data_IF_722477832412
#
_entry.id   IF_722477832412
#
_cell.length_a   1.000
_cell.length_b   1.000
_cell.length_c   1.000
_cell.angle_alpha   90.00
_cell.angle_beta   90.00
_cell.angle_gamma   90.00
#
_symmetry.space_group_name_H-M   'P 1'
#
loop_
_entity.id
_entity.type
_entity.pdbx_description
1 polymer ?
#
# COMPACT_ATOMS: atom_id res chain seq x y z
N UNK A 1 -10.24 -10.74 -4.82
CA UNK A 1 -10.36 -10.71 -3.33
C UNK A 1 -10.95 -9.09 -2.48
N UNK A 2 -11.49 -9.65 -1.68
CA UNK A 2 -11.95 -8.45 -0.81
C UNK A 2 -11.26 -7.04 -0.93
N UNK A 3 -10.08 -7.80 -0.37
CA UNK A 3 -9.28 -6.65 0.09
C UNK A 3 -8.65 -5.70 -1.40
N UNK A 4 -8.85 -6.37 -2.04
CA UNK A 4 -8.51 -5.70 -3.61
C UNK A 4 -9.51 -5.02 -3.85
N UNK A 5 -10.92 -5.41 -3.95
CA UNK A 5 -11.96 -4.87 -4.25
C UNK A 5 -12.50 -3.57 -3.17
N UNK A 6 -11.95 -3.98 -2.00
CA UNK A 6 -12.39 -2.57 -1.21
C UNK A 6 -11.39 -1.36 -1.41
N UNK A 7 -10.20 -1.74 -2.24
CA UNK A 7 -9.07 -0.61 -2.03
C UNK A 7 -9.52 -0.17 -3.35
N UNK A 8 -9.92 -0.60 -4.49
CA UNK A 8 -10.53 0.04 -5.77
C UNK A 8 -11.12 0.74 -5.77
N UNK A 9 -12.07 0.88 -4.90
CA UNK A 9 -13.46 1.41 -4.72
C UNK A 9 -12.75 3.03 -4.80
N UNK A 10 -11.34 3.25 -3.85
CA UNK A 10 -11.27 4.32 -3.55
C UNK A 10 -10.23 5.31 -4.56
N UNK A 11 -10.16 4.61 -5.96
CA UNK A 11 -9.07 5.06 -6.80
C UNK A 11 -9.99 6.25 -7.71
N UNK A 12 -9.24 7.79 -7.67
CA UNK A 12 -9.20 8.60 -7.67
C UNK A 12 -9.82 9.88 -6.86
N UNK A 13 -9.62 9.49 -5.20
CA UNK A 13 -9.96 9.90 -4.13
C UNK A 13 -8.47 10.70 -3.96
N UNK A 14 -8.63 11.52 -3.30
CA UNK A 14 -7.55 12.94 -3.04
C UNK A 14 -6.35 12.29 -1.89
N UNK A 15 -5.43 12.75 -1.98
CA UNK A 15 -3.92 12.30 -1.64
C UNK A 15 -4.05 13.56 -0.26
N UNK A 16 -3.81 13.35 0.22
CA UNK A 16 -3.47 14.59 1.87
C UNK A 16 -1.93 14.39 2.30
N UNK A 17 -1.55 14.55 2.51
CA UNK A 17 -0.29 14.64 3.78
C UNK A 17 -1.01 14.53 4.79
N UNK A 18 -0.53 12.91 6.10
CA UNK A 18 -0.92 12.50 7.07
C UNK A 18 -2.40 12.80 7.03
N UNK A 19 -3.06 11.99 5.76
CA UNK A 19 -4.25 11.97 5.99
C UNK A 19 -4.51 10.61 6.47
N UNK A 20 -5.59 10.18 6.89
CA UNK A 20 -6.10 8.87 7.11
C UNK A 20 -7.18 8.19 6.85
N UNK A 21 -7.81 8.95 6.06
CA UNK A 21 -9.05 8.93 5.63
C UNK A 21 -9.10 8.81 3.94
N UNK A 22 -9.49 7.90 2.98
CA UNK A 22 -10.01 8.14 1.75
C UNK A 22 -10.50 8.52 1.29
N UNK A 23 -11.45 9.38 2.03
CA UNK A 23 -13.20 9.49 1.75
C UNK A 23 -12.78 11.12 1.76
N UNK A 24 -12.03 11.68 2.55
CA UNK A 24 -11.18 12.92 3.01
C UNK A 24 -9.82 13.46 2.47
N UNK A 25 -9.31 12.66 2.19
CA UNK A 25 -7.40 12.44 1.91
C UNK A 25 -6.58 11.94 2.90
N UNK A 26 -5.57 11.24 2.21
CA UNK A 26 -5.30 9.95 2.52
C UNK A 26 -3.54 10.03 2.17
N UNK A 27 -2.57 9.95 2.59
CA UNK A 27 -1.22 9.79 1.74
C UNK A 27 -1.37 7.96 2.07
N UNK A 28 0.67 8.00 1.38
CA UNK A 28 0.29 6.17 0.93
C UNK A 28 0.29 5.15 2.04
N UNK A 29 0.30 5.75 3.35
CA UNK A 29 0.97 4.50 4.68
C UNK A 29 -0.33 4.82 5.18
N UNK A 30 -1.40 5.97 5.12
CA UNK A 30 -2.59 6.05 5.87
C UNK A 30 -4.13 5.28 4.64
N UNK A 31 -3.44 5.28 3.41
CA UNK A 31 -3.71 4.27 2.40
C UNK A 31 -4.33 2.82 2.89
N UNK A 32 -3.06 2.26 2.61
CA UNK A 32 -2.52 1.10 3.34
C UNK A 32 -2.97 0.64 4.52
N UNK A 33 -2.89 1.41 5.91
CA UNK A 33 -3.53 1.22 6.93
C UNK A 33 -5.14 1.13 7.26
N UNK A 34 -5.53 2.00 6.29
CA UNK A 34 -7.41 2.12 6.23
C UNK A 34 -7.43 0.74 5.59
N UNK A 35 -7.20 0.52 4.19
CA UNK A 35 -7.58 -0.44 3.81
C UNK A 35 -7.49 -1.94 4.43
N UNK A 36 -6.40 -1.99 5.18
CA UNK A 36 -5.89 -3.59 5.60
C UNK A 36 -6.85 -3.62 7.36
N UNK A 37 -7.26 -2.81 7.82
CA UNK A 37 -8.07 -2.28 8.72
C UNK A 37 -9.34 -2.97 8.66
N UNK A 38 -10.04 -1.95 7.83
CA UNK A 38 -11.21 -2.33 6.90
C UNK A 38 -11.98 -3.64 6.42
N UNK A 39 -10.75 -4.30 5.51
CA UNK A 39 -11.09 -5.13 4.60
C UNK A 39 -10.25 -6.35 4.65
N UNK A 40 -9.27 -6.47 6.48
CA UNK A 40 -8.86 -7.35 6.95
C UNK A 40 -8.97 -7.55 8.36
N UNK A 41 -9.30 -6.35 9.35
CA UNK A 41 -8.84 -6.39 10.24
C UNK A 41 -7.34 -6.56 10.88
N UNK A 42 -6.63 -5.84 10.18
CA UNK A 42 -4.95 -6.05 10.59
C UNK A 42 -4.44 -4.32 10.83
N UNK A 43 -4.45 -4.53 11.89
CA UNK A 43 -3.58 -3.17 12.58
C UNK A 43 -2.09 -2.77 11.51
N UNK A 44 -1.60 -1.82 11.07
CA UNK A 44 -0.83 -1.21 10.52
C UNK A 44 -0.39 0.26 10.83
N UNK A 45 0.81 0.42 11.10
CA UNK A 45 1.37 1.60 12.10
C UNK A 45 1.17 2.90 10.58
N UNK A 46 0.84 3.88 11.12
CA UNK A 46 0.72 4.94 10.09
C UNK A 46 2.26 5.80 9.59
N UNK A 47 2.97 4.49 9.15
CA UNK A 47 4.48 5.44 8.45
C UNK A 47 4.48 4.29 7.18
N UNK A 48 4.98 4.78 6.47
CA UNK A 48 5.25 3.44 5.58
C UNK A 48 6.87 2.56 6.10
N UNK A 49 8.02 3.21 6.82
CA UNK A 49 8.91 2.40 7.31
C UNK A 49 8.74 1.64 8.32
N UNK A 50 7.43 2.03 9.07
CA UNK A 50 6.40 0.94 10.34
C UNK A 50 6.46 -0.35 9.47
N UNK A 51 5.76 -0.01 8.29
CA UNK A 51 4.61 -1.29 7.82
C UNK A 51 5.70 -1.84 6.87
N UNK A 52 6.72 -1.40 6.42
CA UNK A 52 7.91 -2.20 6.14
C UNK A 52 8.69 -3.26 6.82
N UNK A 53 8.59 -3.67 8.29
CA UNK A 53 8.98 -3.75 8.93
C UNK A 53 7.95 -4.95 10.01
N UNK A 54 6.45 -4.94 9.31
CA UNK A 54 5.28 -5.44 9.97
C UNK A 54 5.61 -6.79 8.84
N UNK A 55 5.01 -7.86 9.41
CA UNK A 55 4.55 -9.29 8.98
C UNK A 55 6.31 -10.20 8.34
N UNK A 56 6.14 -10.54 7.72
CA UNK A 56 7.09 -11.84 6.75
C UNK A 56 7.32 -10.97 5.70
N UNK A 57 8.73 -10.78 5.33
CA UNK A 57 9.07 -10.80 4.09
C UNK A 57 9.26 -11.59 2.72
N UNK A 58 8.33 -11.43 1.30
CA UNK A 58 8.51 -12.36 0.15
C UNK A 58 8.81 -11.65 -0.50
N UNK A 59 9.65 -12.42 -1.59
CA UNK A 59 10.07 -12.09 -3.12
C UNK A 59 9.07 -11.54 -3.72
N UNK A 60 9.51 -11.19 -4.85
CA UNK A 60 8.58 -10.37 -6.60
C UNK A 60 7.65 -11.51 -6.85
N UNK A 61 8.49 -13.04 -6.68
CA UNK A 61 7.33 -14.05 -7.31
C UNK A 61 6.99 -15.04 -6.52
N UNK A 62 6.97 -14.26 -5.42
CA UNK A 62 5.40 -14.72 -4.42
C UNK A 62 4.72 -13.78 -3.81
N UNK A 63 4.87 -12.85 -4.05
CA UNK A 63 3.93 -11.75 -3.73
C UNK A 63 2.61 -12.13 -4.06
N UNK A 64 1.12 -11.71 -3.17
CA UNK A 64 -0.13 -11.85 -3.78
C UNK A 64 -0.89 -10.78 -3.05
N UNK A 65 -1.46 -10.54 -4.16
CA UNK A 65 -2.98 -9.40 -3.72
C UNK A 65 -2.82 -9.48 -2.21
N UNK A 66 -2.36 -7.93 -1.70
CA UNK A 66 -2.95 -8.05 -0.14
C UNK A 66 -1.41 -7.39 0.35
N UNK A 67 -0.50 -7.90 -0.54
CA UNK A 67 0.78 -8.07 0.21
C UNK A 67 1.47 -6.04 0.08
N UNK A 68 2.38 -5.70 0.95
CA UNK A 68 2.87 -4.63 0.55
C UNK A 68 3.80 -4.21 0.56
N UNK A 69 3.70 -2.98 -0.67
CA UNK A 69 5.46 -2.89 -1.71
C UNK A 69 5.79 -1.80 -0.82
N UNK A 70 6.93 -2.11 -0.43
CA UNK A 70 7.54 -0.93 0.06
C UNK A 70 8.72 -0.44 -1.09
N UNK A 71 8.75 0.96 -0.96
CA UNK A 71 10.05 1.60 -2.20
C UNK A 71 10.92 2.78 -1.49
N UNK A 72 11.55 2.84 -1.58
CA UNK A 72 12.08 4.22 -0.75
C UNK A 72 13.69 4.38 -1.58
N UNK A 73 14.58 5.20 -0.96
CA UNK A 73 16.10 5.32 -0.99
C UNK A 73 16.93 4.47 -0.66
N UNK A 74 17.75 3.69 -0.68
CA UNK A 74 18.68 2.70 -0.42
C UNK A 74 17.72 1.83 0.64
N UNK A 75 17.69 2.00 1.81
CA UNK A 75 17.34 1.55 2.87
C UNK A 75 16.26 1.89 3.30
N UNK A 76 15.74 3.40 2.93
CA UNK A 76 14.97 4.26 3.50
C UNK A 76 13.79 3.80 3.09
N UNK A 77 12.82 4.08 3.58
CA UNK A 77 11.18 3.31 3.02
C UNK A 77 10.64 5.41 2.85
N UNK A 78 10.21 5.66 1.83
CA UNK A 78 9.42 6.37 1.87
C UNK A 78 8.28 6.28 1.17
N UNK A 79 7.39 5.62 1.03
CA UNK A 79 6.20 5.15 0.08
C UNK A 79 5.78 3.57 -0.08
N UNK A 80 4.40 3.60 0.06
CA UNK A 80 3.99 2.43 0.57
C UNK A 80 3.13 1.97 -0.46
N UNK A 81 3.04 0.74 -1.64
CA UNK A 81 1.82 0.72 -2.13
C UNK A 81 1.20 -0.80 -1.63
N UNK A 82 -0.66 -0.95 -2.11
CA UNK A 82 -1.01 -2.67 -1.96
C UNK A 82 -1.00 -3.41 -3.15
N UNK A 83 -0.03 -4.24 -3.33
CA UNK A 83 -0.27 -5.24 -4.64
C UNK A 83 -1.80 -6.10 -4.92
N UNK A 84 -2.19 -5.52 -6.05
CA UNK A 84 -3.18 -6.13 -5.97
C UNK A 84 -3.50 -7.10 -7.23
N UNK A 85 -2.65 -7.96 -7.79
CA UNK A 85 -2.42 -8.85 -8.59
C UNK A 85 -1.69 -8.42 -10.02
N UNK A 86 -1.66 -9.34 -10.59
CA UNK A 86 -1.24 -8.74 -12.60
C UNK A 86 -0.12 -7.77 -12.83
N UNK A 87 0.86 -7.50 -11.38
CA UNK A 87 1.33 -6.76 -11.89
C UNK A 87 1.20 -5.25 -11.49
N UNK A 88 0.18 -4.85 -10.79
CA UNK A 88 -0.25 -3.67 -10.74
C UNK A 88 -0.44 -3.38 -8.68
N UNK A 89 -0.31 -2.52 -8.65
CA UNK A 89 -0.38 -1.75 -7.18
C UNK A 89 -1.54 -1.02 -7.19
N UNK A 90 -2.53 -0.51 -6.42
CA UNK A 90 -2.82 0.68 -5.77
C UNK A 90 -2.20 1.40 -4.59
N UNK A 91 -2.26 2.86 -4.94
CA UNK A 91 -1.33 3.66 -4.07
C UNK A 91 -2.23 4.73 -4.25
N UNK A 92 -1.87 5.76 -2.61
CA UNK A 92 -2.07 7.31 -2.63
C UNK A 92 -0.76 7.49 -2.88
N UNK A 93 -1.03 8.43 -4.16
CA UNK A 93 0.67 8.55 -5.14
C UNK A 93 1.25 9.95 -4.81
N UNK A 94 0.44 10.94 -4.96
CA UNK A 94 0.57 12.41 -5.02
C UNK A 94 -0.46 13.03 -4.99
N UNK A 95 -0.38 14.36 -4.28
CA UNK A 95 -1.66 15.36 -4.19
C UNK A 95 -2.38 15.64 -5.83
N UNK A 96 -1.38 15.19 -7.09
CA UNK A 96 -1.67 15.72 -8.18
C UNK A 96 -2.50 14.47 -8.90
N UNK A 97 -1.71 13.58 -8.37
CA UNK A 97 -2.80 12.08 -9.34
C UNK A 97 -3.89 11.61 -7.83
N UNK A 98 -3.97 11.77 -6.95
CA UNK A 98 -4.83 11.01 -6.21
C UNK A 98 -3.86 9.64 -6.12
N UNK A 99 -5.28 8.81 -5.49
CA UNK A 99 -5.07 7.24 -5.18
C UNK A 99 -5.03 6.37 -6.81
N UNK A 100 -4.37 6.10 -7.07
CA UNK A 100 -4.19 5.49 -8.67
C UNK A 100 -3.57 4.04 -8.83
N UNK A 101 -3.99 3.44 -9.92
CA UNK A 101 -3.12 2.32 -10.33
C UNK A 101 -1.81 2.27 -10.63
N UNK A 102 -1.00 1.81 -10.51
CA UNK A 102 0.30 1.62 -11.42
C UNK A 102 0.97 0.21 -11.37
N UNK A 103 1.86 0.52 -12.49
CA UNK A 103 2.78 -1.29 -11.97
C UNK A 103 3.34 -1.35 -10.69
N UNK A 104 3.52 -2.85 -10.58
CA UNK A 104 4.60 -2.48 -9.03
C UNK A 104 5.99 -2.60 -9.25
N UNK A 105 6.52 -2.30 -10.42
CA UNK A 105 7.92 -1.81 -10.05
C UNK A 105 7.82 -0.61 -11.34
N UNK A 106 6.75 0.13 -11.12
CA UNK A 106 7.18 1.92 -11.29
C UNK A 106 8.36 2.69 -10.38
N UNK A 107 8.85 1.99 -9.80
CA UNK A 107 10.18 2.62 -8.76
C UNK A 107 10.54 0.79 -8.38
N UNK A 108 12.22 0.83 -8.28
CA UNK A 108 12.24 -0.61 -8.05
C UNK A 108 11.96 -0.54 -6.10
N UNK A 109 11.36 -2.09 -5.93
CA UNK A 109 11.02 -2.26 -4.29
C UNK A 109 12.09 -1.91 -3.67
N UNK A 110 12.36 -1.95 -2.43
CA UNK A 110 12.86 -2.13 -1.80
C UNK A 110 12.51 -3.19 -0.76
N UNK A 111 11.37 -3.44 -0.37
CA UNK A 111 10.87 -4.43 -0.01
C UNK A 111 9.37 -5.00 -0.08
N UNK A 112 9.14 -6.08 -0.07
CA UNK A 112 7.45 -6.80 -0.04
C UNK A 112 7.63 -7.30 1.31
N UNK A 113 6.26 -7.29 1.55
CA UNK A 113 6.18 -7.75 3.14
C UNK A 113 4.44 -8.36 3.27
N UNK A 114 4.16 -9.63 3.57
CA UNK A 114 2.97 -10.21 4.21
C UNK A 114 2.35 -9.98 4.90
N UNK A 115 1.49 -9.21 5.53
CA UNK A 115 1.20 -8.76 6.51
C UNK A 115 -0.38 -9.72 7.33
N UNK A 116 -0.57 -10.60 6.20
CA UNK A 116 -1.94 -11.23 6.45
C UNK A 116 -1.76 -12.62 6.98
N UNK A 117 -0.54 -12.77 7.54
CA UNK A 117 -0.12 -14.18 8.08
C UNK A 117 -0.55 -15.45 7.62
N UNK A 118 -0.50 -15.34 6.05
CA UNK A 118 -0.65 -16.41 5.23
C UNK A 118 0.33 -16.74 4.63
#
# INVERSE_FOLDING_TARGET
SEIVTYALQFVGNRYKYGGTNPNTGVDCSGFTSYVMRHAAEVELPHSSGGQSRMGRQVSSSEMRPGDIICYGSGKRINHVALYIGNGQIVHASTERTGIKVSRWNYRTPVRIVNVLGD
#
